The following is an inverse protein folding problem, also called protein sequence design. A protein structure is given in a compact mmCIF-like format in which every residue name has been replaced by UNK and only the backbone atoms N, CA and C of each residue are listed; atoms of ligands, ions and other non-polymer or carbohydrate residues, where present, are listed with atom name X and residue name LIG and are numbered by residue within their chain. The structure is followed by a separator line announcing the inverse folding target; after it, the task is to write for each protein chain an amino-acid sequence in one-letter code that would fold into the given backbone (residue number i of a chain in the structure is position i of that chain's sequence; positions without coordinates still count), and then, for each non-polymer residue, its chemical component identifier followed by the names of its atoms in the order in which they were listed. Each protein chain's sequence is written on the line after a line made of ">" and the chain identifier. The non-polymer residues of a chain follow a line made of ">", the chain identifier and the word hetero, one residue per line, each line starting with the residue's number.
data_IF_722000375832
#
_entry.id   IF_722000375832
#
_cell.length_a   1.000
_cell.length_b   1.000
_cell.length_c   1.000
_cell.angle_alpha   90.00
_cell.angle_beta   90.00
_cell.angle_gamma   90.00
#
_symmetry.space_group_name_H-M   'P 1'
#
loop_
_entity.id
_entity.type
_entity.pdbx_description
1 polymer ?
#
# COMPACT_ATOMS: atom_id res chain seq x y z
N UNK A 1 13.43 -57.42 -30.18
CA UNK A 1 13.70 -57.12 -29.19
C UNK A 1 14.09 -55.62 -28.97
N UNK A 2 14.80 -54.68 -29.73
CA UNK A 2 14.79 -53.38 -28.73
C UNK A 2 14.04 -52.68 -29.53
N UNK A 3 12.63 -52.73 -30.14
CA UNK A 3 11.95 -51.62 -31.04
C UNK A 3 10.85 -51.58 -29.72
N UNK A 4 10.48 -52.61 -28.78
CA UNK A 4 9.45 -52.38 -27.99
C UNK A 4 10.32 -51.78 -26.85
N UNK A 5 11.36 -51.97 -26.33
CA UNK A 5 11.71 -51.35 -25.37
C UNK A 5 11.87 -49.40 -25.41
N UNK A 6 12.09 -49.40 -26.66
CA UNK A 6 12.14 -47.61 -27.18
C UNK A 6 10.61 -47.47 -26.76
N UNK A 7 9.86 -47.78 -27.08
CA UNK A 7 7.99 -47.95 -27.26
C UNK A 7 7.53 -47.54 -25.43
N UNK A 8 8.73 -48.45 -24.77
CA UNK A 8 7.74 -48.55 -23.37
C UNK A 8 8.66 -47.50 -22.74
N UNK A 9 9.97 -46.78 -22.93
CA UNK A 9 10.50 -45.40 -22.45
C UNK A 9 9.31 -44.59 -23.22
N UNK A 10 9.20 -44.42 -24.33
CA UNK A 10 8.42 -43.28 -24.33
C UNK A 10 6.68 -43.00 -23.89
N UNK A 11 6.28 -44.24 -23.52
CA UNK A 11 5.04 -44.50 -23.22
C UNK A 11 5.54 -43.93 -21.30
N UNK A 12 6.34 -44.59 -20.97
CA UNK A 12 6.56 -43.98 -19.58
C UNK A 12 6.77 -42.34 -19.21
N UNK A 13 7.67 -41.94 -20.74
CA UNK A 13 7.66 -40.64 -20.58
C UNK A 13 6.36 -39.61 -20.74
N UNK A 14 5.52 -39.89 -21.64
CA UNK A 14 4.35 -39.26 -21.30
C UNK A 14 3.67 -39.63 -20.81
N UNK A 15 2.89 -40.77 -19.91
CA UNK A 15 2.76 -40.43 -18.44
C UNK A 15 3.04 -40.21 -18.01
N UNK A 16 4.21 -39.67 -17.38
CA UNK A 16 5.79 -39.04 -16.78
C UNK A 16 4.91 -37.28 -16.73
N UNK A 17 4.56 -36.89 -18.35
CA UNK A 17 4.16 -35.93 -18.58
C UNK A 17 2.65 -35.34 -18.60
N UNK A 18 1.74 -36.31 -18.31
CA UNK A 18 0.64 -36.33 -18.44
C UNK A 18 0.00 -35.97 -16.89
N UNK A 19 0.75 -37.08 -16.29
CA UNK A 19 0.75 -36.76 -14.57
C UNK A 19 1.04 -35.45 -14.03
N UNK A 20 2.29 -35.17 -14.85
CA UNK A 20 2.58 -33.30 -14.00
C UNK A 20 1.59 -32.13 -14.67
N UNK A 21 1.39 -32.66 -15.59
CA UNK A 21 0.17 -31.68 -16.14
C UNK A 21 -1.02 -31.51 -15.52
N UNK A 22 -1.59 -32.78 -15.07
CA UNK A 22 -2.49 -32.61 -14.24
C UNK A 22 -2.18 -31.63 -12.78
N UNK A 23 -1.42 -32.33 -12.18
CA UNK A 23 -1.12 -31.72 -10.76
C UNK A 23 -0.73 -30.68 -11.07
N UNK A 24 -0.80 -29.51 -12.03
CA UNK A 24 -0.42 -28.42 -12.05
C UNK A 24 -1.64 -27.61 -12.47
N UNK A 25 -2.22 -28.15 -12.69
CA UNK A 25 -4.09 -28.39 -12.77
C UNK A 25 -4.52 -27.87 -12.03
N UNK A 26 -4.75 -28.59 -11.12
CA UNK A 26 -5.30 -28.71 -9.76
C UNK A 26 -4.51 -27.41 -9.10
N UNK A 27 -3.31 -26.78 -8.82
CA UNK A 27 -2.93 -25.72 -8.50
C UNK A 27 -3.99 -24.38 -8.91
N UNK A 28 -4.03 -24.66 -10.54
CA UNK A 28 -4.44 -23.48 -10.99
C UNK A 28 -5.81 -23.60 -10.68
N UNK A 29 -6.46 -24.19 -10.21
CA UNK A 29 -8.37 -23.89 -10.18
C UNK A 29 -8.62 -23.34 -8.07
N UNK A 30 -7.91 -23.03 -8.15
CA UNK A 30 -7.78 -22.73 -6.33
C UNK A 30 -7.13 -21.00 -6.22
N UNK A 31 -6.80 -20.21 -7.26
CA UNK A 31 -7.31 -18.79 -7.21
C UNK A 31 -8.35 -18.51 -7.36
N UNK A 32 -8.94 -18.38 -6.18
CA UNK A 32 -10.34 -17.59 -5.84
C UNK A 32 -10.18 -16.30 -6.10
N UNK A 33 -10.39 -15.25 -7.03
CA UNK A 33 -10.49 -14.03 -7.13
C UNK A 33 -10.74 -13.20 -6.20
N UNK A 34 -11.84 -14.03 -5.02
CA UNK A 34 -12.07 -13.19 -3.93
C UNK A 34 -11.06 -13.45 -2.92
N UNK A 35 -10.34 -14.35 -2.53
CA UNK A 35 -9.04 -14.57 -2.27
C UNK A 35 -7.96 -13.76 -2.21
N UNK A 36 -7.74 -13.43 -3.96
CA UNK A 36 -7.26 -12.33 -3.67
C UNK A 36 -7.02 -10.91 -3.58
N UNK A 37 -8.63 -10.62 -3.85
CA UNK A 37 -8.88 -9.47 -3.62
C UNK A 37 -8.75 -8.89 -2.01
N UNK A 38 -9.19 -9.89 -1.25
CA UNK A 38 -9.04 -9.83 0.36
C UNK A 38 -7.72 -9.62 1.07
N UNK A 39 -6.52 -10.66 0.31
CA UNK A 39 -5.13 -10.29 0.35
C UNK A 39 -4.89 -8.85 0.11
N UNK A 40 -5.33 -8.40 -0.86
CA UNK A 40 -4.83 -6.95 -1.45
C UNK A 40 -5.27 -6.17 -0.50
N UNK A 41 -6.60 -6.62 -0.25
CA UNK A 41 -6.97 -6.17 0.86
C UNK A 41 -6.17 -5.17 2.26
N UNK A 42 -6.24 -6.17 2.65
CA UNK A 42 -5.37 -6.63 3.55
C UNK A 42 -3.71 -6.20 3.95
N UNK A 43 -3.37 -6.53 2.58
CA UNK A 43 -1.74 -5.91 2.60
C UNK A 43 -2.21 -3.83 2.43
N UNK A 44 -2.81 -3.85 1.19
CA UNK A 44 -3.17 -1.95 1.77
C UNK A 44 -3.19 -1.61 3.06
N UNK A 45 -4.72 -2.16 3.84
CA UNK A 45 -4.43 -1.68 5.37
C UNK A 45 -3.17 -1.63 6.25
N UNK A 46 -2.48 -3.01 5.77
CA UNK A 46 -1.24 -2.54 6.50
C UNK A 46 -0.28 -1.79 5.91
N UNK A 47 -0.34 -1.06 5.32
CA UNK A 47 0.30 0.19 4.54
C UNK A 47 0.07 1.29 5.19
N UNK A 48 -1.35 1.39 5.41
CA UNK A 48 -2.16 2.60 6.10
C UNK A 48 -1.13 2.78 7.23
N UNK A 49 -0.79 2.29 8.35
CA UNK A 49 0.05 2.45 9.63
C UNK A 49 1.26 3.69 9.78
N UNK A 50 2.41 2.61 8.74
CA UNK A 50 2.91 3.30 8.03
C UNK A 50 3.17 4.33 7.52
N UNK A 51 2.10 4.62 6.75
CA UNK A 51 1.66 5.56 5.48
C UNK A 51 1.39 6.70 6.22
N UNK A 52 0.92 6.57 8.14
CA UNK A 52 -0.25 7.57 8.46
C UNK A 52 1.41 8.53 9.52
N UNK A 53 2.39 7.25 9.59
CA UNK A 53 3.59 7.69 10.55
C UNK A 53 4.59 8.33 9.59
N UNK A 54 4.47 8.17 8.56
CA UNK A 54 5.24 8.91 7.43
C UNK A 54 4.43 10.20 7.12
N UNK A 55 3.19 10.89 6.90
CA UNK A 55 2.73 11.74 6.98
C UNK A 55 2.63 13.07 8.02
N UNK A 56 2.90 12.18 9.18
CA UNK A 56 3.03 12.85 10.90
C UNK A 56 3.84 13.78 10.41
N UNK A 57 5.20 12.73 10.40
CA UNK A 57 6.48 12.82 10.16
C UNK A 57 6.77 14.08 8.91
N UNK A 58 6.10 13.96 7.66
CA UNK A 58 6.32 15.09 6.67
C UNK A 58 5.44 16.37 7.45
N UNK A 59 4.52 16.39 8.11
CA UNK A 59 3.12 17.23 8.36
C UNK A 59 4.44 17.92 9.99
N UNK A 60 5.18 17.54 10.45
CA UNK A 60 5.65 17.99 11.70
C UNK A 60 6.73 19.02 10.87
N UNK A 61 7.59 18.36 9.78
CA UNK A 61 8.19 19.20 8.98
C UNK A 61 8.01 20.67 8.23
N UNK A 62 6.73 20.17 7.61
CA UNK A 62 5.93 21.02 6.98
C UNK A 62 5.70 22.17 7.72
N UNK A 63 4.98 22.15 9.18
CA UNK A 63 4.50 22.91 10.12
C UNK A 63 5.81 23.46 10.62
N UNK A 64 7.06 23.17 11.10
CA UNK A 64 7.57 24.10 11.47
C UNK A 64 8.31 25.12 10.11
N UNK A 65 8.20 24.98 9.07
CA UNK A 65 9.13 25.83 8.06
C UNK A 65 7.67 26.48 7.88
N UNK A 66 6.59 26.01 7.78
CA UNK A 66 5.43 27.22 8.10
C UNK A 66 5.48 28.70 9.59
N UNK A 67 5.92 27.99 10.38
CA UNK A 67 6.07 28.58 11.48
C UNK A 67 6.71 29.46 11.32
N UNK A 68 8.48 29.26 10.80
CA UNK A 68 9.27 29.89 10.39
C UNK A 68 9.04 31.34 9.48
N UNK A 69 7.84 30.65 8.56
CA UNK A 69 7.37 31.78 7.33
C UNK A 69 6.62 32.86 7.95
N UNK A 70 5.86 32.66 9.21
CA UNK A 70 5.01 33.13 9.99
C UNK A 70 5.79 34.52 10.95
N UNK A 71 6.43 33.73 11.65
CA UNK A 71 7.50 34.53 12.23
C UNK A 71 8.24 35.31 11.18
N UNK A 72 9.04 35.15 10.33
CA UNK A 72 9.64 35.78 9.24
C UNK A 72 8.99 37.58 9.10
N UNK A 73 7.49 36.96 8.62
CA UNK A 73 6.40 37.82 8.22
C UNK A 73 5.94 38.59 9.42
N UNK A 74 5.94 38.15 10.77
CA UNK A 74 5.19 39.05 11.91
C UNK A 74 6.83 39.68 11.98
N UNK A 75 7.94 39.36 12.31
CA UNK A 75 9.26 40.15 12.89
C UNK A 75 9.19 41.33 11.04
N UNK A 76 8.59 41.32 10.17
CA UNK A 76 8.65 42.31 9.26
C UNK A 76 7.54 43.27 9.08
N UNK A 77 6.82 43.39 9.88
CA UNK A 77 5.72 44.23 10.19
C UNK A 77 4.67 44.13 9.50
N UNK A 78 4.90 42.99 8.62
CA UNK A 78 3.49 42.71 7.42
C UNK A 78 2.28 42.71 7.88
N UNK A 79 1.03 43.48 7.28
CA UNK A 79 -0.05 43.83 7.65
C UNK A 79 -1.06 42.46 7.24
N UNK A 80 -0.31 41.49 6.83
CA UNK A 80 -0.93 40.42 6.42
C UNK A 80 -0.43 39.15 7.34
N UNK A 81 0.14 39.13 8.36
CA UNK A 81 0.62 38.22 8.99
C UNK A 81 -0.65 37.98 9.61
N UNK A 82 -1.16 37.69 10.29
CA UNK A 82 -2.27 37.19 11.01
C UNK A 82 -3.36 36.08 10.00
N UNK A 83 -3.39 36.65 8.65
CA UNK A 83 -3.74 36.19 7.28
C UNK A 83 -3.01 34.65 7.43
N UNK A 84 -2.09 34.87 7.47
CA UNK A 84 -0.77 33.94 6.78
C UNK A 84 -0.91 33.14 8.17
N UNK A 85 -0.97 33.43 9.39
CA UNK A 85 -0.58 32.79 10.64
C UNK A 85 -2.04 31.84 10.81
N UNK A 86 -3.11 32.20 10.26
CA UNK A 86 -4.57 31.71 10.51
C UNK A 86 -4.57 30.37 9.64
N UNK A 87 -3.98 30.97 7.96
CA UNK A 87 -3.90 29.95 6.84
C UNK A 87 -2.86 28.83 7.30
N UNK A 88 -1.71 28.96 7.42
CA UNK A 88 -0.61 28.01 8.27
C UNK A 88 -1.45 27.13 9.47
N UNK A 89 -1.88 27.79 10.53
CA UNK A 89 -2.92 26.88 11.68
C UNK A 89 -3.48 26.18 11.25
N UNK A 90 -4.47 26.64 10.45
CA UNK A 90 -5.72 25.44 9.68
C UNK A 90 -4.99 24.28 9.17
N UNK A 91 -4.08 25.00 8.20
CA UNK A 91 -3.72 23.45 7.63
C UNK A 91 -2.84 22.35 8.33
N UNK A 92 -2.49 23.11 9.38
CA UNK A 92 -1.27 21.93 10.12
C UNK A 92 -2.75 21.07 10.81
N UNK A 93 -4.07 21.42 11.43
CA UNK A 93 -5.22 20.60 12.28
C UNK A 93 -5.87 19.92 11.17
N UNK A 94 -5.37 20.37 9.58
CA UNK A 94 -6.10 19.27 8.40
C UNK A 94 -5.33 18.25 9.06
N UNK A 95 -4.05 18.21 8.33
CA UNK A 95 -2.93 17.17 7.91
C UNK A 95 -3.04 16.19 9.37
N UNK A 96 -3.77 16.85 10.72
CA UNK A 96 -3.01 15.94 11.86
C UNK A 96 -4.87 14.90 11.73
N UNK A 97 -5.77 15.99 11.54
CA UNK A 97 -7.44 14.99 11.40
C UNK A 97 -7.54 14.24 10.55
N UNK A 98 -6.94 14.31 9.27
CA UNK A 98 -6.93 13.65 7.72
C UNK A 98 -6.30 12.32 8.46
N UNK A 99 -5.47 11.72 8.89
CA UNK A 99 -5.11 10.81 9.33
C UNK A 99 -6.09 9.86 9.99
N UNK A 100 -6.77 10.57 10.98
CA UNK A 100 -7.80 9.90 11.56
C UNK A 100 -9.00 9.79 11.06
N UNK A 101 -9.46 10.10 10.25
CA UNK A 101 -10.56 10.19 9.11
C UNK A 101 -9.97 9.34 7.94
N UNK A 102 -8.99 9.01 7.59
CA UNK A 102 -8.74 8.17 6.45
C UNK A 102 -8.18 6.92 7.59
N UNK A 103 -7.92 6.66 8.78
CA UNK A 103 -8.18 5.13 9.31
C UNK A 103 -9.91 4.71 9.58
N UNK A 104 -10.64 6.11 9.88
CA UNK A 104 -11.71 5.54 10.06
C UNK A 104 -12.69 5.03 8.52
N UNK A 105 -12.39 5.31 7.76
CA UNK A 105 -12.54 5.41 6.36
C UNK A 105 -12.35 3.78 6.19
N UNK A 106 -11.43 3.32 6.23
CA UNK A 106 -11.00 1.93 6.08
C UNK A 106 -11.25 0.88 6.92
N UNK A 107 -11.65 1.47 8.05
CA UNK A 107 -11.74 0.45 10.05
C UNK A 107 -10.61 -0.31 9.83
N UNK A 108 -9.62 0.70 10.29
CA UNK A 108 -8.58 0.70 10.66
C UNK A 108 -8.67 1.49 12.12
N UNK A 109 -8.76 1.01 13.21
CA UNK A 109 -8.81 1.00 14.80
C UNK A 109 -7.21 0.67 15.12
#
# INVERSE_FOLDING_TARGET
>A
MKKNMISVKRIKQAVALLAFTTLSALSAFSQDGKAGIQKANDQVRGYFDTGTDLMYAVGAVLGLIGAVKVYQKWNAGEPDTSKVAASWFGSCIFLVIVATVIKSFFGIA
#
